data_IF_209575106902
#
_entry.id   IF_209575106902
#
_cell.length_a   1.000
_cell.length_b   1.000
_cell.length_c   1.000
_cell.angle_alpha   90.00
_cell.angle_beta   90.00
_cell.angle_gamma   90.00
#
_symmetry.space_group_name_H-M   'P 1'
#
loop_
_entity.id
_entity.type
_entity.pdbx_description
1 polymer ?
#
# COMPACT_ATOMS: atom_id res chain seq x y z
N UNK A 1 24.45 4.57 11.47
CA UNK A 1 23.96 4.71 12.25
C UNK A 1 24.87 4.30 13.49
N UNK A 2 24.69 5.12 15.05
CA UNK A 2 25.25 5.47 16.05
C UNK A 2 24.32 3.91 17.11
N UNK A 3 25.21 3.85 18.50
CA UNK A 3 24.58 3.37 19.65
C UNK A 3 23.01 3.45 19.94
N UNK A 4 23.33 5.12 19.92
CA UNK A 4 21.44 5.81 20.06
C UNK A 4 20.61 5.50 18.88
N UNK A 5 20.38 4.92 17.95
CA UNK A 5 19.77 4.67 17.07
C UNK A 5 18.54 4.04 17.22
N UNK A 6 18.56 3.10 17.85
CA UNK A 6 17.61 2.42 18.17
C UNK A 6 16.64 2.57 19.31
N UNK A 7 17.10 3.09 20.08
CA UNK A 7 16.49 4.06 21.11
C UNK A 7 15.73 5.11 20.41
N UNK A 8 16.58 6.28 19.58
CA UNK A 8 15.74 7.34 19.19
C UNK A 8 14.52 6.85 18.33
N UNK A 9 14.53 5.94 17.37
CA UNK A 9 13.86 4.95 17.04
C UNK A 9 11.97 4.36 17.44
N UNK A 10 12.58 3.75 18.78
CA UNK A 10 12.00 3.32 19.49
C UNK A 10 11.73 1.36 18.93
N UNK A 11 13.00 1.20 18.62
CA UNK A 11 13.11 0.08 17.82
C UNK A 11 13.38 -1.32 18.91
N UNK A 12 12.85 -2.00 18.91
CA UNK A 12 13.37 -3.24 20.00
C UNK A 12 14.31 -4.56 19.04
N UNK A 13 15.32 -4.97 19.74
CA UNK A 13 16.02 -5.43 19.33
C UNK A 13 15.75 -7.38 20.03
N UNK A 14 15.54 -7.90 19.02
CA UNK A 14 14.53 -9.32 18.91
C UNK A 14 15.71 -10.22 18.97
N UNK A 15 16.58 -10.34 18.45
CA UNK A 15 18.17 -10.93 18.67
C UNK A 15 19.21 -10.47 18.82
N UNK A 16 20.54 -10.79 19.08
CA UNK A 16 21.49 -10.27 19.71
C UNK A 16 21.76 -9.09 20.10
N UNK A 17 22.37 -7.94 19.98
CA UNK A 17 22.75 -6.68 20.69
C UNK A 17 22.47 -5.56 19.85
N UNK A 18 22.54 -4.23 19.99
CA UNK A 18 23.19 -3.41 19.63
C UNK A 18 24.36 -3.15 19.18
N UNK A 19 24.85 -1.99 18.63
CA UNK A 19 26.25 -1.31 18.00
C UNK A 19 26.83 -1.22 19.70
N UNK A 20 28.17 -1.01 20.29
CA UNK A 20 28.48 -0.20 21.05
C UNK A 20 29.12 1.11 20.82
N UNK A 21 29.80 2.20 21.81
CA UNK A 21 29.82 3.79 21.11
C UNK A 21 31.33 3.30 20.40
N UNK A 22 32.04 2.12 20.89
CA UNK A 22 33.72 1.93 20.50
C UNK A 22 33.42 1.11 19.01
N UNK A 23 32.60 1.00 18.43
CA UNK A 23 31.90 0.17 17.57
C UNK A 23 31.56 0.98 15.95
N UNK A 24 30.76 2.26 16.56
CA UNK A 24 30.95 3.46 15.87
C UNK A 24 31.72 4.23 15.63
N UNK A 25 32.28 4.48 13.83
CA UNK A 25 33.05 4.87 13.53
C UNK A 25 32.62 6.08 12.09
N UNK A 26 33.51 7.14 12.14
CA UNK A 26 33.29 8.31 10.98
C UNK A 26 34.49 7.74 10.20
N UNK A 27 33.74 7.88 8.65
CA UNK A 27 34.10 7.40 7.45
C UNK A 27 33.87 8.03 6.50
N UNK A 28 34.41 8.54 5.47
CA UNK A 28 34.00 8.60 4.16
C UNK A 28 33.53 7.77 3.11
N UNK A 29 31.88 7.88 2.98
CA UNK A 29 31.91 7.13 1.50
C UNK A 29 32.14 7.10 0.35
N UNK A 30 32.38 5.60 0.02
CA UNK A 30 32.68 4.29 0.51
C UNK A 30 33.61 4.47 1.37
N UNK A 31 33.40 3.58 2.73
CA UNK A 31 34.64 3.41 3.88
C UNK A 31 35.54 2.99 3.53
N UNK A 32 36.68 4.01 3.43
CA UNK A 32 38.03 3.50 2.50
C UNK A 32 38.78 2.44 3.30
N UNK A 33 38.50 2.14 4.98
CA UNK A 33 39.18 2.10 5.36
C UNK A 33 39.08 0.43 6.05
N UNK A 34 39.54 -1.03 5.11
CA UNK A 34 39.09 -1.81 5.55
C UNK A 34 39.67 -2.36 7.13
N UNK A 35 40.03 -1.65 8.51
CA UNK A 35 40.12 -2.03 9.68
C UNK A 35 38.70 -1.49 10.69
N UNK A 36 37.81 -1.10 10.23
CA UNK A 36 36.37 -0.57 10.52
C UNK A 36 35.41 -1.85 10.72
N UNK A 37 35.20 -1.85 12.15
CA UNK A 37 34.00 -2.43 12.44
C UNK A 37 33.37 -3.17 11.48
N UNK A 38 33.48 -3.88 10.81
CA UNK A 38 32.26 -4.99 9.59
C UNK A 38 31.27 -5.30 10.30
N UNK A 39 30.16 -5.14 11.00
CA UNK A 39 29.47 -5.29 11.66
C UNK A 39 28.13 -4.50 11.11
N UNK A 40 26.44 -5.03 11.23
CA UNK A 40 25.16 -4.76 10.68
C UNK A 40 24.26 -5.53 11.91
N UNK A 41 23.21 -4.47 11.66
CA UNK A 41 21.96 -4.85 12.07
C UNK A 41 21.57 -5.29 11.30
N UNK A 42 20.39 -6.07 10.83
CA UNK A 42 19.18 -6.75 10.36
C UNK A 42 17.63 -6.00 10.82
N UNK A 43 16.70 -5.49 9.97
CA UNK A 43 15.48 -5.92 10.39
C UNK A 43 14.90 -7.31 10.32
N UNK A 44 13.89 -8.14 11.04
CA UNK A 44 13.52 -9.49 10.59
C UNK A 44 13.19 -9.74 9.32
N UNK A 45 12.67 -9.22 8.48
CA UNK A 45 12.13 -9.13 7.02
C UNK A 45 13.36 -9.35 6.28
N UNK A 46 14.73 -8.52 6.57
CA UNK A 46 16.05 -8.89 5.69
C UNK A 46 16.19 -10.13 6.39
N UNK A 47 16.28 -10.40 7.96
CA UNK A 47 16.57 -11.90 8.25
C UNK A 47 16.34 -13.18 8.06
N UNK A 48 14.78 -12.82 7.82
CA UNK A 48 14.56 -14.06 7.41
C UNK A 48 14.49 -14.29 5.58
N UNK A 49 14.38 -13.27 5.05
CA UNK A 49 14.84 -13.34 3.53
C UNK A 49 16.68 -13.72 2.95
N UNK A 50 17.72 -13.44 4.03
CA UNK A 50 19.11 -13.90 3.76
C UNK A 50 19.08 -15.16 4.68
N UNK A 51 18.49 -15.55 5.59
CA UNK A 51 18.64 -16.70 6.51
C UNK A 51 17.31 -17.98 6.90
N UNK A 52 16.28 -17.90 5.92
CA UNK A 52 15.14 -18.32 6.34
C UNK A 52 15.00 -19.56 7.03
N UNK A 53 16.03 -20.77 7.49
CA UNK A 53 15.97 -21.63 8.14
C UNK A 53 16.64 -21.24 9.62
N UNK A 54 17.75 -20.78 9.90
CA UNK A 54 18.47 -20.27 10.58
C UNK A 54 18.69 -19.09 11.13
N UNK A 55 19.52 -18.88 12.36
CA UNK A 55 19.63 -17.94 13.14
C UNK A 55 20.44 -16.83 12.36
N UNK A 56 20.07 -15.39 12.10
CA UNK A 56 21.22 -14.41 11.50
C UNK A 56 22.23 -14.08 12.09
N UNK A 57 21.86 -13.94 13.42
CA UNK A 57 23.27 -13.25 14.53
C UNK A 57 24.19 -14.24 14.42
N UNK A 58 25.64 -13.98 14.31
CA UNK A 58 26.81 -14.24 14.08
C UNK A 58 27.41 -14.85 12.56
N UNK A 59 26.75 -14.75 11.52
CA UNK A 59 26.40 -14.97 10.35
C UNK A 59 27.53 -13.64 9.57
N UNK A 60 27.87 -14.01 8.47
CA UNK A 60 28.18 -13.05 7.63
C UNK A 60 27.85 -12.80 6.14
N UNK A 61 27.15 -11.32 5.92
CA UNK A 61 26.46 -11.07 4.49
C UNK A 61 27.36 -10.07 4.08
N UNK A 62 27.15 -10.27 2.81
CA UNK A 62 28.27 -9.27 1.76
C UNK A 62 27.13 -8.34 1.10
N UNK A 63 28.30 -7.00 1.58
CA UNK A 63 27.20 -5.83 1.20
C UNK A 63 28.44 -4.51 0.06
N UNK A 64 27.97 -4.03 -1.19
CA UNK A 64 28.60 -3.86 -1.70
C UNK A 64 30.18 -4.09 -1.53
N UNK A 65 30.21 -5.26 -1.82
CA UNK A 65 31.91 -6.14 -2.01
C UNK A 65 32.55 -6.44 -0.59
N UNK A 66 32.10 -5.21 0.40
CA UNK A 66 32.38 -5.85 2.12
C UNK A 66 31.70 -6.80 3.21
N UNK A 67 32.12 -7.87 3.50
CA UNK A 67 31.40 -9.09 4.77
C UNK A 67 31.63 -8.32 5.65
N UNK A 68 30.52 -8.74 6.28
CA UNK A 68 30.12 -7.97 7.42
C UNK A 68 29.56 -8.15 8.68
N UNK A 69 29.63 -8.96 10.01
CA UNK A 69 28.90 -9.74 10.42
C UNK A 69 27.78 -9.12 11.29
N UNK A 70 26.67 -10.02 11.10
CA UNK A 70 25.80 -9.50 12.05
C UNK A 70 25.57 -9.67 13.42
N UNK A 71 25.27 -8.66 14.29
CA UNK A 71 25.36 -8.78 15.59
C UNK A 71 23.62 -8.64 15.72
N UNK A 72 22.71 -8.31 15.44
CA UNK A 72 21.47 -8.21 15.78
C UNK A 72 20.78 -8.12 14.57
N UNK A 73 19.71 -8.33 15.28
CA UNK A 73 18.08 -8.40 14.20
C UNK A 73 17.11 -7.74 15.16
N UNK A 74 16.51 -6.39 14.73
CA UNK A 74 15.62 -5.80 14.88
C UNK A 74 13.63 -5.76 14.74
N UNK A 75 13.40 -5.71 15.36
CA UNK A 75 11.24 -6.31 14.76
C UNK A 75 11.53 -5.94 13.64
N UNK A 76 11.11 -4.37 13.30
CA UNK A 76 10.74 -4.13 12.20
C UNK A 76 11.17 -2.41 11.50
N UNK A 77 11.46 -2.22 10.58
CA UNK A 77 11.79 -0.93 10.28
C UNK A 77 11.76 -0.56 8.50
N UNK A 78 10.62 0.07 8.68
CA UNK A 78 10.36 0.08 6.81
C UNK A 78 11.00 1.70 6.76
N UNK A 79 12.61 0.84 5.23
CA UNK A 79 13.10 1.72 4.78
C UNK A 79 12.46 1.96 3.58
N UNK A 80 12.89 3.58 2.74
CA UNK A 80 12.25 4.99 2.34
C UNK A 80 11.97 4.04 0.93
N UNK A 81 12.54 3.15 0.36
CA UNK A 81 11.82 2.53 -0.57
C UNK A 81 11.31 1.45 -1.07
N UNK A 82 9.92 1.21 -1.20
CA UNK A 82 9.42 -0.55 -1.13
C UNK A 82 9.29 -1.18 -2.77
N UNK A 83 10.23 0.22 -3.99
CA UNK A 83 10.19 -0.73 -5.00
C UNK A 83 11.71 -1.51 -5.28
N UNK A 84 12.34 -1.49 -3.93
CA UNK A 84 13.89 -2.14 -3.95
C UNK A 84 13.58 -3.83 -3.44
N UNK A 85 12.81 -3.72 -3.12
CA UNK A 85 12.74 -5.29 -1.99
C UNK A 85 11.73 -5.20 -0.94
N UNK A 86 11.54 -6.23 -0.07
CA UNK A 86 10.07 -6.07 0.94
C UNK A 86 10.39 -4.84 1.59
N UNK A 87 9.59 -4.24 1.98
CA UNK A 87 9.79 -2.46 2.85
C UNK A 87 10.53 -2.46 4.12
N UNK A 88 10.42 -3.98 4.85
CA UNK A 88 11.26 -4.37 6.00
C UNK A 88 12.04 -4.88 5.57
N UNK A 89 12.93 -5.16 4.48
CA UNK A 89 14.23 -5.84 4.37
C UNK A 89 15.60 -4.57 4.40
N UNK A 90 15.42 -4.18 5.96
CA UNK A 90 17.04 -3.29 5.36
C UNK A 90 17.83 -3.63 6.18
N UNK A 91 19.14 -2.83 6.70
CA UNK A 91 20.52 -2.84 6.70
C UNK A 91 21.38 -1.82 7.38
N UNK A 92 21.17 -1.95 8.68
CA UNK A 92 21.30 -0.70 8.98
C UNK A 92 23.38 -0.98 9.57
N UNK A 93 24.35 -0.47 9.21
CA UNK A 93 25.76 0.20 9.77
C UNK A 93 26.38 0.65 10.35
N UNK A 94 26.84 0.69 11.25
CA UNK A 94 27.58 1.44 12.17
C UNK A 94 28.05 2.45 11.91
N UNK A 95 28.00 3.87 12.04
CA UNK A 95 29.12 4.81 11.65
C UNK A 95 28.48 5.84 10.96
N UNK A 96 29.11 7.42 11.02
CA UNK A 96 29.15 8.66 10.55
C UNK A 96 29.39 8.54 9.13
N UNK A 97 28.43 8.61 8.36
CA UNK A 97 29.11 8.91 6.80
C UNK A 97 29.32 10.67 6.30
N UNK A 98 30.82 10.80 6.10
CA UNK A 98 30.66 12.43 5.60
C UNK A 98 31.36 12.14 4.63
N UNK A 99 31.72 13.49 3.51
CA UNK A 99 32.21 13.99 2.26
C UNK A 99 31.58 14.20 1.78
N UNK A 100 31.56 15.04 0.29
CA UNK A 100 31.49 16.38 -0.50
C UNK A 100 29.60 16.10 -1.11
N UNK A 101 29.54 14.95 -1.34
CA UNK A 101 28.15 14.16 -1.82
C UNK A 101 27.21 14.08 -0.37
N UNK A 102 27.22 13.66 1.07
CA UNK A 102 26.55 13.04 1.87
C UNK A 102 26.59 13.99 2.71
N UNK A 103 25.55 14.71 2.89
CA UNK A 103 24.83 15.78 4.07
C UNK A 103 24.89 14.40 5.26
N UNK A 104 25.16 14.95 6.44
CA UNK A 104 25.22 14.16 7.67
C UNK A 104 23.46 14.27 8.22
N UNK A 105 22.84 13.45 8.15
CA UNK A 105 21.69 13.45 8.74
C UNK A 105 21.74 13.15 10.10
N UNK A 106 21.36 13.88 10.99
CA UNK A 106 20.62 13.93 12.69
C UNK A 106 19.49 13.66 12.74
N UNK A 107 19.33 12.35 13.89
CA UNK A 107 17.60 12.14 14.47
C UNK A 107 17.74 12.40 15.65
N UNK A 108 16.83 12.88 16.07
CA UNK A 108 16.58 13.69 17.74
C UNK A 108 15.56 13.44 18.23
N UNK A 109 15.53 13.01 19.12
CA UNK A 109 13.95 12.13 19.58
C UNK A 109 14.04 13.40 20.74
N UNK A 110 12.83 14.20 20.63
CA UNK A 110 11.91 14.93 21.53
C UNK A 110 11.61 14.50 22.80
N UNK A 111 10.85 14.73 24.36
CA UNK A 111 10.34 14.72 24.76
C UNK A 111 9.20 14.64 24.61
N UNK A 112 8.06 14.58 25.09
CA UNK A 112 6.21 14.57 24.53
C UNK A 112 6.45 16.53 24.92
N UNK A 113 5.36 17.22 24.28
CA UNK A 113 5.33 18.82 24.12
C UNK A 113 6.69 19.97 24.03
N UNK A 114 7.65 18.99 23.88
CA UNK A 114 9.20 19.88 23.59
C UNK A 114 9.79 19.90 21.72
N UNK A 115 8.95 19.07 20.90
CA UNK A 115 9.15 19.05 19.21
C UNK A 115 9.24 20.45 19.11
N UNK A 116 8.38 20.98 18.80
CA UNK A 116 8.34 22.93 18.57
C UNK A 116 9.57 23.55 19.15
N UNK A 117 9.56 23.13 20.06
CA UNK A 117 10.90 24.20 21.09
C UNK A 117 12.27 24.06 20.19
N UNK A 118 12.04 22.63 20.52
CA UNK A 118 13.49 21.67 19.64
C UNK A 118 13.85 22.03 18.21
N UNK A 119 12.93 22.40 17.75
CA UNK A 119 12.82 22.71 16.30
C UNK A 119 13.32 24.07 15.91
N UNK A 120 13.24 24.74 16.90
CA UNK A 120 13.50 26.27 16.68
C UNK A 120 14.96 26.24 17.28
N UNK A 121 15.15 25.91 18.18
CA UNK A 121 16.37 26.45 19.31
C UNK A 121 17.70 25.32 18.53
N UNK A 122 17.27 24.24 18.05
CA UNK A 122 18.94 23.24 17.57
C UNK A 122 19.20 23.74 16.82
N UNK A 123 19.00 24.32 15.38
CA UNK A 123 19.49 25.52 14.60
C UNK A 123 20.60 26.45 15.21
N UNK A 124 20.16 26.78 16.05
CA UNK A 124 20.98 27.57 16.96
C UNK A 124 21.80 27.18 17.73
N UNK A 125 21.96 26.43 18.36
CA UNK A 125 22.62 25.26 19.13
C UNK A 125 23.82 24.66 17.97
N UNK A 126 23.27 24.12 17.20
CA UNK A 126 24.31 23.75 15.99
C UNK A 126 25.01 24.76 15.22
N UNK A 127 25.12 25.93 15.07
CA UNK A 127 25.33 27.05 14.70
C UNK A 127 26.44 27.93 15.49
N UNK A 128 26.41 27.65 16.71
CA UNK A 128 27.21 27.95 17.62
C UNK A 128 28.22 26.82 17.85
N UNK A 129 28.22 25.33 17.43
CA UNK A 129 29.20 25.24 17.75
C UNK A 129 30.03 24.88 16.62
N UNK A 130 29.77 25.41 15.21
CA UNK A 130 30.43 25.48 14.10
C UNK A 130 29.64 26.47 13.03
N UNK A 131 30.12 27.07 12.86
CA UNK A 131 29.30 28.44 12.06
C UNK A 131 29.43 28.17 10.66
N UNK A 132 30.65 27.51 10.24
CA UNK A 132 30.57 26.56 8.81
C UNK A 132 29.28 25.90 8.52
N UNK A 133 28.63 25.35 8.74
CA UNK A 133 27.05 24.66 8.77
C UNK A 133 26.31 24.84 8.15
N UNK A 134 26.13 24.27 6.84
CA UNK A 134 24.90 24.80 6.07
C UNK A 134 23.90 23.53 6.48
N UNK A 135 22.96 24.42 7.71
CA UNK A 135 21.90 23.30 7.70
C UNK A 135 20.55 23.54 6.96
N UNK A 136 20.50 22.76 5.79
CA UNK A 136 19.39 22.22 5.25
C UNK A 136 18.18 22.92 5.45
N UNK A 137 17.64 21.65 6.48
CA UNK A 137 16.00 22.28 7.05
C UNK A 137 15.62 20.85 8.48
N UNK A 138 15.51 21.51 9.39
CA UNK A 138 14.79 20.67 10.40
C UNK A 138 14.02 20.39 10.43
N UNK A 139 13.41 18.76 9.99
CA UNK A 139 12.26 18.09 9.99
C UNK A 139 11.70 17.47 11.00
N UNK A 140 10.34 17.80 11.23
CA UNK A 140 9.71 16.87 12.03
C UNK A 140 9.68 15.32 11.27
N UNK A 141 9.76 14.71 11.65
CA UNK A 141 9.76 13.33 11.81
C UNK A 141 8.08 12.57 10.75
N UNK A 142 6.95 13.38 11.55
CA UNK A 142 5.95 13.23 11.60
C UNK A 142 5.14 13.55 10.34
N UNK A 143 5.66 14.89 9.98
CA UNK A 143 5.46 15.92 8.47
C UNK A 143 6.74 15.68 7.44
N UNK A 144 7.35 14.94 7.78
CA UNK A 144 8.19 14.46 6.37
C UNK A 144 7.75 12.93 5.86
N UNK A 145 7.44 12.19 6.79
CA UNK A 145 6.61 11.01 6.80
C UNK A 145 5.36 11.78 5.60
N UNK A 146 4.57 12.34 6.50
CA UNK A 146 2.92 12.81 5.55
C UNK A 146 3.99 13.39 3.89
N UNK A 147 4.17 13.93 4.10
CA UNK A 147 4.80 14.41 2.59
C UNK A 147 5.60 13.75 2.04
N UNK A 148 6.04 12.67 2.19
CA UNK A 148 7.59 11.81 1.53
C UNK A 148 5.92 10.43 1.03
N UNK A 149 4.83 10.49 1.83
CA UNK A 149 3.69 9.63 1.01
C UNK A 149 2.76 10.49 0.18
N UNK A 150 3.50 11.58 -0.06
CA UNK A 150 2.43 12.29 -0.73
C UNK A 150 2.63 12.17 -2.79
N UNK A 151 4.07 11.63 -2.74
CA UNK A 151 4.51 11.21 -4.40
C UNK A 151 3.23 10.05 -4.39
N UNK A 152 3.22 9.14 -3.43
CA UNK A 152 2.28 7.52 -3.24
C UNK A 152 0.79 8.33 -3.47
N UNK A 153 0.67 8.88 -2.71
CA UNK A 153 -0.68 9.21 -2.35
C UNK A 153 -1.31 9.99 -3.64
N UNK A 154 -0.82 11.07 -4.54
CA UNK A 154 -1.11 11.22 -5.82
C UNK A 154 -1.21 10.11 -6.84
N UNK A 155 -0.42 9.04 -6.87
CA UNK A 155 -0.66 8.10 -7.33
C UNK A 155 -1.70 6.96 -6.84
N UNK A 156 -2.20 7.24 -6.05
CA UNK A 156 -3.28 6.41 -5.45
C UNK A 156 -4.51 7.55 -5.82
N UNK A 157 -4.53 8.50 -5.60
CA UNK A 157 -5.91 9.70 -6.20
C UNK A 157 -6.13 9.24 -7.60
N UNK A 158 -4.98 9.39 -8.84
CA UNK A 158 -5.05 8.88 -9.96
C UNK A 158 -5.45 7.74 -10.20
N UNK A 159 -5.19 6.52 -9.57
CA UNK A 159 -5.97 4.71 -9.82
C UNK A 159 -7.06 5.16 -9.24
N UNK A 160 -7.29 5.88 -8.29
CA UNK A 160 -8.73 6.19 -7.84
C UNK A 160 -10.03 6.58 -8.99
N UNK A 161 -9.41 7.57 -9.21
CA UNK A 161 -10.50 8.29 -10.82
C UNK A 161 -10.67 7.47 -11.51
N UNK A 162 -9.27 6.92 -12.04
CA UNK A 162 -9.84 6.12 -13.18
C UNK A 162 -10.01 4.74 -12.90
N UNK A 163 -10.26 4.35 -11.68
CA UNK A 163 -11.31 3.11 -10.96
C UNK A 163 -12.84 3.66 -11.00
N UNK A 164 -12.63 5.18 -10.52
CA UNK A 164 -14.60 5.33 -10.19
C UNK A 164 -15.10 5.13 -11.71
N UNK A 165 -14.10 6.13 -12.96
CA UNK A 165 -14.59 6.15 -14.44
C UNK A 165 -14.96 5.00 -14.85
N UNK A 166 -13.69 3.55 -14.56
CA UNK A 166 -14.15 2.24 -15.45
C UNK A 166 -15.03 1.31 -14.09
N UNK A 167 -15.82 1.99 -13.02
CA UNK A 167 -17.11 1.23 -12.47
C UNK A 167 -17.89 2.21 -13.34
N UNK A 168 -18.28 3.81 -13.45
CA UNK A 168 -19.24 4.32 -14.45
C UNK A 168 -19.73 4.04 -15.98
N UNK A 169 -18.58 3.40 -16.45
CA UNK A 169 -18.70 3.70 -17.45
C UNK A 169 -19.00 1.65 -17.76
N UNK A 170 -18.96 0.71 -16.96
CA UNK A 170 -19.34 -0.52 -16.64
C UNK A 170 -20.79 -0.50 -16.20
N UNK A 171 -20.85 0.80 -15.31
CA UNK A 171 -22.78 0.52 -14.94
C UNK A 171 -23.78 0.93 -16.07
N UNK A 172 -22.62 2.43 -17.08
CA UNK A 172 -23.63 2.48 -18.28
C UNK A 172 -23.99 1.73 -19.07
N UNK A 173 -22.87 0.73 -19.31
CA UNK A 173 -22.74 -0.97 -20.09
C UNK A 173 -24.01 -1.29 -19.54
N UNK A 174 -24.25 -1.66 -18.14
CA UNK A 174 -25.00 -3.17 -17.98
C UNK A 174 -26.45 -2.19 -17.78
N UNK A 175 -26.54 -0.77 -17.67
CA UNK A 175 -27.98 -0.03 -17.59
C UNK A 175 -27.94 -0.10 -19.33
N UNK A 176 -27.32 0.16 -20.08
CA UNK A 176 -27.67 0.12 -21.61
C UNK A 176 -28.19 -1.45 -22.39
N UNK A 177 -27.61 -2.11 -21.56
CA UNK A 177 -28.12 -3.76 -22.26
C UNK A 177 -29.00 -4.03 -21.62
N UNK A 178 -29.56 -3.79 -20.29
CA UNK A 178 -30.70 -4.14 -19.47
C UNK A 178 -32.05 -3.46 -20.13
N UNK A 179 -31.60 -1.91 -19.87
CA UNK A 179 -32.64 -0.93 -20.82
C UNK A 179 -33.32 -1.73 -22.56
N UNK A 180 -32.16 -1.78 -23.28
CA UNK A 180 -32.55 -2.78 -24.81
C UNK A 180 -33.19 -4.19 -24.63
N UNK A 181 -32.63 -4.97 -23.43
CA UNK A 181 -33.11 -6.30 -23.18
C UNK A 181 -34.79 -6.05 -22.79
N UNK A 182 -35.48 -5.22 -21.92
CA UNK A 182 -36.13 -4.38 -21.92
C UNK A 182 -37.60 -4.34 -22.81
N UNK A 183 -36.85 -3.39 -23.68
CA UNK A 183 -37.60 -2.40 -24.71
C UNK A 183 -37.86 -3.88 -25.99
N UNK A 184 -37.06 -5.15 -26.20
CA UNK A 184 -37.04 -6.39 -26.82
C UNK A 184 -38.25 -7.47 -26.61
N UNK A 185 -38.49 -7.14 -24.55
CA UNK A 185 -39.06 -8.30 -24.07
C UNK A 185 -40.62 -7.77 -23.96
N UNK A 186 -40.91 -6.28 -24.09
CA UNK A 186 -41.95 -6.03 -24.14
C UNK A 186 -43.84 -6.83 -23.76
N UNK A 187 -43.57 -7.31 -25.36
CA UNK A 187 -44.98 -8.13 -25.12
C UNK A 187 -45.11 -9.37 -24.14
N UNK A 188 -43.65 -9.84 -24.13
CA UNK A 188 -43.53 -11.31 -22.76
C UNK A 188 -44.32 -10.53 -21.72
N UNK A 189 -43.84 -9.80 -21.09
CA UNK A 189 -43.96 -8.68 -20.03
C UNK A 189 -45.43 -8.70 -19.70
N UNK A 190 -45.99 -7.73 -20.57
CA UNK A 190 -47.15 -7.68 -20.76
C UNK A 190 -48.10 -8.93 -21.05
N UNK A 191 -47.74 -10.00 -21.20
CA UNK A 191 -48.72 -11.39 -21.42
C UNK A 191 -48.81 -11.94 -20.15
N UNK A 192 -47.64 -11.75 -19.24
CA UNK A 192 -47.30 -12.34 -18.20
C UNK A 192 -47.86 -11.51 -16.86
N UNK A 193 -47.86 -10.71 -17.33
CA UNK A 193 -49.00 -9.30 -16.45
C UNK A 193 -50.13 -9.91 -16.51
N UNK A 194 -50.56 -9.98 -17.85
CA UNK A 194 -52.31 -10.33 -18.41
C UNK A 194 -51.99 -11.69 -17.60
N UNK A 195 -51.24 -12.42 -17.24
CA UNK A 195 -51.96 -13.64 -16.34
C UNK A 195 -51.66 -13.60 -15.07
N UNK A 196 -51.68 -12.29 -14.55
CA UNK A 196 -51.57 -12.40 -13.27
C UNK A 196 -50.35 -12.11 -12.38
N UNK A 197 -49.12 -12.29 -13.28
CA UNK A 197 -48.11 -11.72 -11.99
C UNK A 197 -48.10 -9.92 -12.19
N UNK A 198 -47.12 -10.68 -10.39
CA UNK A 198 -47.10 -8.87 -10.27
C UNK A 198 -46.18 -7.50 -10.37
N UNK A 199 -45.97 -6.69 -10.53
CA UNK A 199 -44.52 -5.80 -10.85
C UNK A 199 -43.62 -6.30 -9.64
N UNK A 200 -43.59 -6.93 -8.71
CA UNK A 200 -42.48 -7.25 -8.00
C UNK A 200 -41.74 -8.74 -8.49
N UNK A 201 -42.64 -9.36 -9.29
CA UNK A 201 -42.14 -10.59 -9.81
C UNK A 201 -41.25 -10.69 -10.84
N UNK A 202 -41.81 -9.37 -11.62
CA UNK A 202 -40.86 -9.19 -12.87
C UNK A 202 -39.31 -8.14 -12.41
N UNK A 203 -39.80 -7.42 -11.38
CA UNK A 203 -38.43 -6.86 -11.20
C UNK A 203 -37.37 -7.66 -10.81
N UNK A 204 -37.89 -8.73 -9.31
CA UNK A 204 -36.85 -9.52 -8.90
C UNK A 204 -36.59 -10.51 -10.05
N UNK A 205 -37.48 -10.94 -11.17
CA UNK A 205 -36.51 -11.68 -12.18
C UNK A 205 -35.18 -11.12 -13.11
N UNK A 206 -35.55 -9.49 -13.01
CA UNK A 206 -34.97 -8.93 -14.09
C UNK A 206 -33.39 -8.65 -13.25
N UNK A 207 -34.06 -8.55 -11.86
CA UNK A 207 -33.01 -8.23 -10.81
C UNK A 207 -31.74 -9.56 -10.72
N UNK A 208 -32.83 -10.62 -10.66
CA UNK A 208 -31.91 -12.09 -10.62
C UNK A 208 -31.06 -12.82 -11.65
N UNK A 209 -31.64 -12.25 -12.74
CA UNK A 209 -30.69 -12.35 -14.16
C UNK A 209 -29.70 -11.49 -14.33
N UNK A 210 -29.97 -10.26 -13.37
CA UNK A 210 -29.06 -9.54 -14.02
C UNK A 210 -27.57 -9.95 -12.33
N UNK A 211 -28.28 -10.15 -11.73
CA UNK A 211 -27.52 -11.04 -10.37
C UNK A 211 -26.31 -11.76 -11.16
N UNK A 212 -26.76 -13.00 -11.83
CA UNK A 212 -26.49 -13.98 -12.31
C UNK A 212 -25.02 -13.89 -13.32
N UNK A 213 -25.34 -12.57 -14.39
CA UNK A 213 -24.60 -11.65 -15.10
C UNK A 213 -23.57 -11.45 -14.37
N UNK A 214 -23.58 -10.45 -13.72
CA UNK A 214 -22.36 -9.78 -12.94
C UNK A 214 -21.81 -10.49 -11.80
N UNK A 215 -22.27 -11.62 -11.28
CA UNK A 215 -21.37 -12.59 -10.52
C UNK A 215 -21.04 -13.66 -11.08
N UNK A 216 -20.98 -13.88 -12.67
CA UNK A 216 -19.98 -14.58 -13.21
C UNK A 216 -19.10 -13.67 -13.58
N UNK A 217 -19.39 -12.21 -14.40
CA UNK A 217 -17.86 -11.23 -14.83
C UNK A 217 -17.44 -10.98 -13.24
N UNK A 218 -17.72 -11.15 -12.31
CA UNK A 218 -16.93 -10.85 -11.18
C UNK A 218 -16.37 -12.22 -10.90
N UNK A 219 -16.91 -13.08 -10.63
CA UNK A 219 -16.11 -14.84 -10.29
C UNK A 219 -15.02 -14.55 -11.10
N UNK A 220 -15.09 -14.32 -12.72
CA UNK A 220 -13.75 -14.34 -13.66
C UNK A 220 -12.83 -13.42 -13.39
N UNK A 221 -13.02 -11.88 -12.77
CA UNK A 221 -12.37 -11.26 -12.66
C UNK A 221 -11.81 -10.71 -11.22
N UNK A 222 -12.55 -11.74 -10.36
CA UNK A 222 -11.28 -12.37 -8.81
C UNK A 222 -10.65 -13.37 -9.22
N UNK A 223 -10.62 -14.52 -10.05
CA UNK A 223 -9.60 -15.21 -10.36
C UNK A 223 -8.66 -14.85 -10.98
N UNK A 224 -9.08 -13.94 -11.94
CA UNK A 224 -7.79 -12.88 -12.64
C UNK A 224 -6.94 -11.89 -12.01
N UNK A 225 -7.30 -11.50 -11.05
CA UNK A 225 -7.18 -10.59 -9.68
C UNK A 225 -6.03 -11.41 -8.80
N UNK A 226 -6.44 -12.46 -8.07
CA UNK A 226 -5.51 -13.53 -7.67
C UNK A 226 -4.61 -13.88 -8.22
N UNK A 227 -4.50 -14.30 -9.68
CA UNK A 227 -3.76 -14.56 -10.76
C UNK A 227 -2.66 -13.66 -11.10
N UNK A 228 -3.16 -12.47 -11.00
CA UNK A 228 -2.04 -11.07 -10.85
C UNK A 228 -1.22 -11.20 -9.19
N UNK A 229 -1.91 -11.31 -8.49
CA UNK A 229 -1.39 -10.95 -7.12
C UNK A 229 -0.23 -12.35 -6.87
N UNK A 230 -0.61 -13.49 -7.38
CA UNK A 230 0.65 -14.54 -7.34
C UNK A 230 1.24 -14.41 -8.27
N UNK A 231 1.76 -13.27 -9.04
CA UNK A 231 2.97 -12.69 -9.98
C UNK A 231 3.52 -11.75 -8.95
N UNK A 232 2.48 -11.07 -8.95
CA UNK A 232 3.11 -9.95 -8.48
C UNK A 232 3.88 -10.26 -6.98
N UNK A 233 3.36 -11.18 -6.28
CA UNK A 233 4.31 -11.52 -4.81
C UNK A 233 5.72 -12.29 -5.37
N UNK A 234 5.60 -12.78 -6.64
CA UNK A 234 6.79 -13.62 -6.64
C UNK A 234 8.07 -13.09 -7.29
N UNK A 235 7.10 -11.39 -7.28
CA UNK A 235 8.15 -10.05 -8.27
C UNK A 235 8.79 -9.14 -6.53
N UNK A 236 8.12 -9.78 -5.70
CA UNK A 236 8.54 -8.99 -4.03
C UNK A 236 7.70 -8.07 -4.28
N UNK A 237 6.82 -7.57 -4.93
CA UNK A 237 5.39 -6.58 -4.76
C UNK A 237 4.86 -6.85 -3.39
N UNK A 238 4.10 -5.97 -2.90
CA UNK A 238 3.66 -6.47 -1.58
C UNK A 238 1.74 -7.21 -1.81
N UNK A 239 1.82 -7.73 -0.64
CA UNK A 239 0.23 -8.51 -1.20
C UNK A 239 -0.83 -7.53 -1.11
N UNK A 240 -1.90 -8.20 -1.68
CA UNK A 240 -3.60 -7.53 -1.76
C UNK A 240 -4.20 -7.56 -0.38
N UNK A 241 -4.76 -6.85 0.26
CA UNK A 241 -5.66 -7.24 1.62
C UNK A 241 -6.93 -7.73 1.42
N UNK A 242 -6.86 -9.19 1.39
CA UNK A 242 -8.63 -9.98 1.33
C UNK A 242 -9.99 -9.07 1.48
N UNK A 243 -9.51 -8.11 2.75
CA UNK A 243 -10.66 -7.52 3.06
C UNK A 243 -10.93 -6.20 2.16
N UNK A 244 -9.89 -5.73 1.70
CA UNK A 244 -10.02 -4.65 0.72
C UNK A 244 -10.79 -5.42 -0.84
N UNK A 245 -10.40 -6.50 -0.88
CA UNK A 245 -10.85 -6.89 -2.39
C UNK A 245 -12.33 -7.35 -2.25
N UNK A 246 -12.45 -7.66 -1.23
CA UNK A 246 -13.91 -8.65 -0.81
C UNK A 246 -15.08 -6.95 -0.66
N UNK A 247 -14.20 -5.90 -0.38
CA UNK A 247 -15.29 -4.92 -0.20
C UNK A 247 -15.36 -4.23 -2.08
N UNK A 248 -14.49 -4.66 -2.44
CA UNK A 248 -14.29 -3.65 -3.84
C UNK A 248 -15.27 -5.30 -4.36
N UNK A 249 -15.52 -6.27 -4.37
CA UNK A 249 -16.38 -7.34 -4.70
C UNK A 249 -17.95 -6.95 -4.81
N UNK A 250 -18.00 -6.88 -3.03
CA UNK A 250 -19.62 -6.48 -2.68
C UNK A 250 -20.15 -4.82 -3.52
N UNK A 251 -18.86 -4.12 -4.04
CA UNK A 251 -18.90 -2.77 -4.23
C UNK A 251 -19.45 -2.63 -5.85
N UNK A 252 -19.03 -3.61 -6.42
CA UNK A 252 -18.76 -3.93 -8.21
C UNK A 252 -20.24 -4.17 -8.24
N UNK A 253 -20.49 -5.57 -7.15
CA UNK A 253 -21.87 -5.73 -7.19
C UNK A 253 -23.31 -4.91 -7.14
N UNK A 254 -22.92 -4.53 -5.94
CA UNK A 254 -24.06 -3.49 -5.77
C UNK A 254 -24.19 -2.55 -6.67
N UNK A 255 -22.98 -2.05 -7.55
CA UNK A 255 -23.08 -0.97 -8.30
C UNK A 255 -24.19 -1.89 -9.93
N UNK A 256 -23.82 -2.71 -9.78
CA UNK A 256 -24.25 -3.82 -11.08
C UNK A 256 -25.80 -3.78 -10.73
N UNK A 257 -26.38 -3.81 -9.64
CA UNK A 257 -27.47 -4.11 -9.38
C UNK A 257 -28.53 -2.31 -9.34
N UNK A 258 -27.83 -1.38 -8.47
CA UNK A 258 -28.14 -0.59 -8.65
C UNK A 258 -28.39 0.38 -10.76
N UNK A 259 -27.35 0.19 -11.30
CA UNK A 259 -27.72 0.38 -12.87
C UNK A 259 -28.78 -0.51 -13.21
N UNK A 260 -29.35 -1.64 -12.88
CA UNK A 260 -30.53 -2.51 -13.62
C UNK A 260 -31.71 -2.34 -12.66
N UNK A 261 -31.50 -1.54 -11.37
CA UNK A 261 -32.95 -1.14 -10.81
C UNK A 261 -34.20 -0.13 -11.66
N UNK A 262 -33.43 1.07 -12.65
CA UNK A 262 -33.85 1.99 -13.29
C UNK A 262 -34.91 1.07 -14.45
N UNK A 263 -34.30 0.02 -15.14
CA UNK A 263 -34.71 -0.28 -16.58
C UNK A 263 -35.75 -1.34 -15.95
N UNK A 264 -35.69 -1.73 -15.04
CA UNK A 264 -36.47 -2.54 -14.43
C UNK A 264 -37.55 -2.25 -13.48
N UNK A 265 -37.78 -1.66 -12.93
CA UNK A 265 -38.25 -0.68 -12.80
C UNK A 265 -39.81 -0.16 -13.79
N UNK A 266 -39.25 0.11 -14.63
CA UNK A 266 -39.73 0.43 -15.92
C UNK A 266 -40.18 -0.57 -16.66
N UNK A 267 -39.49 -1.56 -16.77
CA UNK A 267 -40.22 -3.16 -17.05
C UNK A 267 -41.06 -3.43 -16.42
N UNK A 268 -41.23 -3.45 -15.12
CA UNK A 268 -42.35 -3.82 -14.20
C UNK A 268 -43.40 -3.19 -14.40
N UNK A 269 -43.69 -1.83 -14.57
CA UNK A 269 -44.40 -0.51 -14.96
C UNK A 269 -45.37 -1.01 -15.71
N UNK A 270 -45.30 -1.24 -17.36
CA UNK A 270 -45.68 -1.75 -18.56
C UNK A 270 -47.18 -2.32 -17.96
N UNK A 271 -48.41 -1.76 -18.93
CA UNK A 271 -49.39 -2.02 -18.52
C UNK A 271 -49.96 -3.10 -19.60
N UNK A 272 -50.54 -4.08 -19.59
CA UNK A 272 -50.59 -5.25 -19.79
C UNK A 272 -51.71 -5.10 -21.16
N UNK A 273 -52.37 -3.49 -21.06
CA UNK A 273 -53.40 -3.40 -22.20
C UNK A 273 -52.41 -2.44 -23.75
N UNK A 274 -51.34 -1.82 -23.41
CA UNK A 274 -50.54 -1.90 -24.28
C UNK A 274 -49.52 -3.03 -24.84
N UNK A 275 -49.60 -3.92 -24.16
CA UNK A 275 -48.63 -5.35 -25.02
C UNK A 275 -49.42 -6.12 -25.90
N UNK A 276 -50.91 -6.12 -25.64
CA UNK A 276 -51.11 -6.86 -26.87
C UNK A 276 -52.08 -6.28 -28.40
N UNK A 277 -51.53 -4.96 -28.20
CA UNK A 277 -51.90 -3.81 -29.52
C UNK A 277 -50.63 -3.39 -30.08
N UNK A 278 -49.91 -4.22 -29.91
CA UNK A 278 -47.96 -3.87 -30.64
C UNK A 278 -48.19 -5.44 -31.39
#
# INVERSE_FOLDING_TARGET
GDDHLLETLDVDVIAGRNFRPEEVFFSNWPPADKDLPQLAILTRGAATALFPDEPAVGKAIRISGTTRTVIGVIDTWRGRNPLLGPADANVIIPGYLSGPRYSSSYLVRARPGEVERLVKDLPKGLLELDDGRDIDEVKIASEHLSRGNGVYAYGGIVLMVISALLVFTTGLGIFGVAFFSVAKRTRQIGVRRALGATPADILRYYLAENLIMTTTGVALGSVLAVALNIVMTKLGLGRVDWLVASLGILFVLGVGQVSVLLPALRASRIDPAIATRA
#
